data_IF_810268274168
#
_entry.id   IF_810268274168
#
_cell.length_a   1.000
_cell.length_b   1.000
_cell.length_c   1.000
_cell.angle_alpha   90.00
_cell.angle_beta   90.00
_cell.angle_gamma   90.00
#
_symmetry.space_group_name_H-M   'P 1'
#
loop_
_entity.id
_entity.type
_entity.pdbx_description
1 polymer ?
#
# COMPACT_ATOMS: atom_id res chain seq x y z
N UNK A 1 -1.31 -20.76 7.91
CA UNK A 1 -0.34 -20.26 8.48
C UNK A 1 0.14 -18.81 8.35
N UNK A 2 -0.64 -17.97 9.04
CA UNK A 2 -0.17 -16.66 8.75
C UNK A 2 0.69 -15.88 9.46
N UNK A 3 1.95 -16.17 9.46
CA UNK A 3 3.23 -15.39 10.04
C UNK A 3 4.15 -15.75 8.75
N UNK A 4 4.24 -14.04 8.38
CA UNK A 4 5.48 -14.09 7.43
C UNK A 4 6.48 -13.60 7.83
N UNK A 5 7.24 -14.33 7.38
CA UNK A 5 8.76 -14.85 7.85
C UNK A 5 9.83 -13.17 8.02
N UNK A 6 9.03 -12.53 7.67
CA UNK A 6 10.00 -11.15 8.00
C UNK A 6 9.24 -10.44 9.17
N UNK A 7 7.84 -10.70 9.73
CA UNK A 7 7.27 -10.16 11.25
C UNK A 7 8.00 -10.67 12.13
N UNK A 8 9.95 -9.91 12.16
CA UNK A 8 10.45 -10.42 13.29
C UNK A 8 10.96 -9.03 13.99
N UNK A 9 10.00 -8.07 13.85
CA UNK A 9 10.44 -6.40 14.70
C UNK A 9 9.21 -6.45 15.33
N UNK A 10 8.59 -7.01 15.99
CA UNK A 10 7.39 -7.24 16.54
C UNK A 10 8.03 -5.90 17.87
N UNK A 11 9.23 -6.39 18.51
CA UNK A 11 10.08 -5.69 19.76
C UNK A 11 10.01 -4.28 19.28
N UNK A 12 10.18 -3.63 18.27
CA UNK A 12 10.79 -2.42 17.95
C UNK A 12 9.43 -1.50 18.03
N UNK A 13 7.97 -2.04 18.40
CA UNK A 13 6.88 -1.98 18.55
C UNK A 13 6.09 -1.69 19.48
N UNK A 14 7.21 -2.10 20.06
CA UNK A 14 6.21 -2.59 21.84
C UNK A 14 6.97 -1.17 22.86
N UNK A 15 7.41 -0.46 22.76
CA UNK A 15 7.53 0.60 23.47
C UNK A 15 6.42 1.92 23.17
N UNK A 16 5.58 1.59 21.60
CA UNK A 16 4.59 2.29 21.35
C UNK A 16 3.39 1.55 21.87
N UNK A 17 3.28 0.20 21.63
CA UNK A 17 2.42 -0.35 22.41
C UNK A 17 1.76 -0.28 23.59
N UNK A 18 2.86 -0.16 24.68
CA UNK A 18 2.74 0.30 25.96
C UNK A 18 2.49 1.34 26.13
N UNK A 19 2.83 2.59 25.59
CA UNK A 19 2.56 3.79 25.25
C UNK A 19 1.44 4.24 25.37
N UNK A 20 0.65 3.67 24.13
CA UNK A 20 -0.55 3.46 23.70
C UNK A 20 -1.70 2.74 24.68
N UNK A 21 -1.16 1.56 25.26
CA UNK A 21 -2.31 1.08 26.42
C UNK A 21 -2.05 2.42 27.73
N UNK A 22 -1.01 2.65 27.90
CA UNK A 22 -0.63 3.46 29.10
C UNK A 22 -1.97 4.42 29.09
N UNK A 23 -1.75 5.41 28.00
CA UNK A 23 -2.27 6.34 27.95
C UNK A 23 -4.09 6.27 27.49
N UNK A 24 -4.43 5.39 26.98
CA UNK A 24 -6.07 4.65 26.79
C UNK A 24 -6.84 5.05 28.19
N UNK A 25 -7.98 5.76 28.10
CA UNK A 25 -8.81 5.44 29.29
C UNK A 25 -9.26 4.05 29.67
N UNK A 26 -9.16 3.43 30.90
CA UNK A 26 -9.20 2.03 31.08
C UNK A 26 -11.25 2.07 31.63
N UNK A 27 -11.84 1.19 30.72
CA UNK A 27 -13.08 1.12 31.14
C UNK A 27 -14.05 1.23 32.50
N UNK A 28 -12.99 1.01 33.10
CA UNK A 28 -13.68 0.99 34.54
C UNK A 28 -13.04 2.02 35.38
N UNK A 29 -12.01 2.67 34.72
CA UNK A 29 -11.55 4.08 35.83
C UNK A 29 -11.71 5.47 35.68
N UNK A 30 -12.03 5.02 33.82
CA UNK A 30 -12.69 6.20 33.26
C UNK A 30 -11.22 7.11 33.22
N UNK A 31 -10.26 6.86 33.11
CA UNK A 31 -9.09 7.56 33.67
C UNK A 31 -7.74 6.47 32.64
N UNK A 32 -6.71 7.65 32.16
CA UNK A 32 -5.61 6.35 31.59
C UNK A 32 -4.75 6.08 32.53
N UNK A 33 -3.89 4.97 32.51
CA UNK A 33 -3.04 4.27 33.70
C UNK A 33 -2.52 5.68 34.20
N UNK A 34 -1.54 6.04 33.05
CA UNK A 34 -0.75 7.09 33.78
C UNK A 34 -1.41 8.52 33.97
N UNK A 35 -2.50 9.03 34.09
CA UNK A 35 -2.91 9.48 35.12
C UNK A 35 -3.56 8.93 36.29
N UNK A 36 -3.71 7.85 36.15
CA UNK A 36 -4.16 6.52 37.51
C UNK A 36 -2.75 6.58 38.77
N UNK A 37 -1.55 6.24 37.71
CA UNK A 37 -0.47 6.25 38.54
C UNK A 37 0.63 7.69 39.11
N UNK A 38 0.57 8.57 38.38
CA UNK A 38 1.30 9.86 38.19
C UNK A 38 0.36 11.19 38.61
N UNK A 39 -1.08 11.48 38.09
CA UNK A 39 -1.66 12.09 38.27
C UNK A 39 -1.83 13.31 37.30
N UNK A 40 -1.21 13.00 36.08
CA UNK A 40 -1.09 13.46 34.68
C UNK A 40 -0.53 12.28 33.61
N UNK A 41 -1.13 12.76 32.60
CA UNK A 41 -0.44 12.48 31.25
C UNK A 41 0.57 12.76 31.19
N UNK A 42 1.49 11.84 30.21
CA UNK A 42 2.76 12.90 29.21
C UNK A 42 2.11 13.37 28.22
N UNK A 43 2.92 15.07 28.11
CA UNK A 43 2.69 15.31 27.03
C UNK A 43 2.64 14.45 25.54
N UNK A 44 1.70 14.67 24.67
CA UNK A 44 2.23 13.98 23.01
C UNK A 44 2.82 14.55 22.68
N UNK A 45 4.56 14.90 22.44
CA UNK A 45 4.98 15.96 21.75
C UNK A 45 5.38 14.93 20.18
N UNK A 46 4.39 15.79 19.08
CA UNK A 46 4.06 15.43 18.27
C UNK A 46 5.63 16.20 17.14
N UNK A 47 6.43 16.77 17.90
CA UNK A 47 7.49 17.90 16.98
C UNK A 47 8.34 17.16 16.80
N UNK A 48 8.50 15.76 17.50
CA UNK A 48 9.68 15.52 17.34
C UNK A 48 9.58 14.09 16.17
N UNK A 49 8.55 13.82 15.40
CA UNK A 49 8.73 13.14 14.67
C UNK A 49 9.17 13.46 13.24
N UNK A 50 10.67 13.10 13.38
CA UNK A 50 11.30 13.21 11.68
C UNK A 50 10.91 12.56 11.05
N UNK A 51 10.02 14.07 9.87
CA UNK A 51 10.04 13.19 8.49
C UNK A 51 10.36 12.21 7.79
N UNK A 52 11.11 12.30 8.14
CA UNK A 52 12.16 10.50 7.56
C UNK A 52 11.54 9.85 7.82
N UNK A 53 10.48 8.89 6.82
CA UNK A 53 9.37 8.47 6.71
C UNK A 53 10.10 7.03 5.88
N UNK A 54 10.50 6.31 6.07
CA UNK A 54 10.62 4.79 5.41
C UNK A 54 9.27 4.30 4.68
N UNK A 55 7.95 4.61 4.93
CA UNK A 55 7.04 5.21 4.07
C UNK A 55 6.97 5.51 3.17
N UNK A 56 7.55 6.49 3.06
CA UNK A 56 7.93 7.71 1.87
C UNK A 56 9.20 6.87 1.02
N UNK A 57 9.72 6.46 1.31
CA UNK A 57 10.72 5.41 0.59
C UNK A 57 10.51 4.38 -0.19
N UNK A 58 9.81 3.47 1.01
CA UNK A 58 8.81 2.85 0.51
C UNK A 58 7.99 2.88 -0.50
N UNK A 59 6.70 4.08 -0.36
CA UNK A 59 5.94 4.40 -1.19
C UNK A 59 6.50 4.53 -2.67
N UNK A 60 7.54 4.95 -2.58
CA UNK A 60 8.69 5.66 -4.18
C UNK A 60 8.91 4.68 -4.40
N UNK A 61 9.17 3.19 -4.02
CA UNK A 61 10.01 2.54 -4.60
C UNK A 61 8.60 1.47 -5.25
N UNK A 62 7.65 1.24 -4.47
CA UNK A 62 6.65 0.71 -5.25
C UNK A 62 6.09 1.20 -6.28
N UNK A 63 5.70 2.73 -6.19
CA UNK A 63 5.73 3.76 -7.59
C UNK A 63 6.68 3.13 -8.61
N UNK A 64 7.70 3.85 -8.49
CA UNK A 64 8.87 3.01 -9.55
C UNK A 64 8.51 1.31 -10.06
N UNK A 65 8.42 0.65 -9.08
CA UNK A 65 8.09 -0.81 -9.60
C UNK A 65 6.81 -1.24 -10.81
N UNK A 66 5.84 -0.09 -9.75
CA UNK A 66 4.73 -0.11 -10.93
C UNK A 66 4.61 0.40 -12.34
N UNK A 67 5.24 1.66 -12.26
CA UNK A 67 5.75 2.41 -13.84
C UNK A 67 6.36 1.36 -14.56
N UNK A 68 7.76 0.46 -14.05
CA UNK A 68 8.43 -0.25 -15.11
C UNK A 68 7.38 -1.28 -15.30
N UNK A 69 6.33 -2.49 -14.38
CA UNK A 69 5.79 -3.20 -15.03
C UNK A 69 4.76 -3.10 -16.26
N UNK A 70 4.28 -1.59 -15.90
CA UNK A 70 3.31 -0.94 -16.83
C UNK A 70 3.96 -0.87 -18.03
N UNK A 71 5.30 -0.55 -17.94
CA UNK A 71 5.67 0.30 -19.13
C UNK A 71 6.11 -1.20 -19.88
N UNK A 72 6.42 -2.25 -19.49
CA UNK A 72 7.01 -3.03 -19.91
C UNK A 72 5.64 -4.34 -20.73
N UNK A 73 4.81 -4.21 -19.60
CA UNK A 73 2.86 -4.49 -20.37
C UNK A 73 2.53 -4.01 -21.59
N UNK A 74 2.75 -2.66 -21.73
CA UNK A 74 2.24 -1.70 -22.94
C UNK A 74 3.32 -2.05 -24.10
N UNK A 75 4.82 -2.37 -23.75
CA UNK A 75 5.65 -2.36 -24.86
C UNK A 75 5.41 -4.26 -25.46
N UNK A 76 5.20 -5.12 -24.84
CA UNK A 76 4.42 -6.84 -25.12
C UNK A 76 3.44 -6.26 -25.44
N UNK A 77 2.19 -5.85 -25.18
CA UNK A 77 0.71 -5.61 -25.45
C UNK A 77 0.70 -5.31 -26.95
N UNK A 78 2.26 -3.78 -27.38
CA UNK A 78 1.79 -3.68 -28.79
C UNK A 78 2.76 -4.52 -29.87
N UNK A 79 3.93 -5.07 -29.10
CA UNK A 79 4.39 -6.45 -29.52
C UNK A 79 3.64 -7.66 -30.45
N UNK A 80 3.07 -7.81 -29.41
CA UNK A 80 1.71 -9.27 -29.68
C UNK A 80 0.82 -8.53 -30.99
N UNK A 81 0.59 -7.54 -30.60
CA UNK A 81 -0.76 -6.49 -31.55
C UNK A 81 0.00 -6.49 -33.01
N UNK A 82 1.38 -6.02 -33.65
CA UNK A 82 2.08 -5.98 -34.43
C UNK A 82 2.06 -7.55 -35.13
N UNK A 83 2.53 -8.77 -34.30
CA UNK A 83 2.53 -10.09 -34.54
C UNK A 83 1.55 -10.38 -35.15
N UNK A 84 0.02 -10.14 -34.53
CA UNK A 84 -1.69 -10.34 -34.97
C UNK A 84 -1.87 -9.73 -35.99
N UNK A 85 -1.41 -8.57 -36.13
CA UNK A 85 -2.25 -8.01 -37.37
C UNK A 85 -1.41 -8.42 -39.18
N UNK A 86 -0.14 -8.76 -38.56
CA UNK A 86 0.38 -9.44 -40.03
C UNK A 86 0.15 -10.45 -40.37
N UNK A 87 -0.64 -11.50 -39.61
CA UNK A 87 -1.43 -12.58 -39.48
C UNK A 87 -2.72 -12.24 -39.98
N UNK A 88 -3.15 -10.88 -39.82
CA UNK A 88 -4.53 -10.66 -39.92
C UNK A 88 -5.37 -10.86 -41.79
N UNK A 89 -5.85 -11.60 -42.09
CA UNK A 89 -6.64 -11.38 -43.13
C UNK A 89 -7.40 -10.05 -43.66
N UNK A 90 -7.55 -9.92 -45.18
CA UNK A 90 -8.40 -8.64 -45.16
C UNK A 90 -9.66 -8.90 -44.47
N UNK A 91 -10.26 -7.73 -43.69
CA UNK A 91 -11.93 -8.27 -43.75
C UNK A 91 -12.67 -8.34 -44.77
N UNK A 92 -13.55 -9.58 -45.09
CA UNK A 92 -14.64 -9.59 -45.96
C UNK A 92 -15.01 -8.29 -45.83
N UNK A 93 -15.59 -7.61 -47.59
CA UNK A 93 -16.48 -6.60 -47.88
C UNK A 93 -17.80 -7.15 -47.62
N UNK A 94 -18.96 -7.04 -46.63
CA UNK A 94 -20.13 -7.45 -46.86
C UNK A 94 -20.73 -6.20 -47.74
N UNK A 95 -21.44 -6.90 -48.69
CA UNK A 95 -22.14 -6.06 -49.62
C UNK A 95 -23.57 -5.96 -49.10
N UNK A 96 -24.76 -5.28 -48.55
CA UNK A 96 -26.26 -5.63 -48.33
C UNK A 96 -26.13 -6.06 -49.41
N UNK A 97 -27.25 -7.23 -49.66
CA UNK A 97 -27.97 -7.77 -50.61
C UNK A 97 -29.11 -7.08 -51.19
N UNK A 98 -29.21 -7.02 -52.68
CA UNK A 98 -30.23 -6.27 -53.41
C UNK A 98 -31.31 -6.90 -53.25
N UNK A 99 -32.40 -6.78 -52.23
CA UNK A 99 -33.42 -7.29 -52.82
C UNK A 99 -34.16 -7.11 -53.78
N UNK A 100 -34.58 -8.26 -54.75
CA UNK A 100 -35.34 -8.19 -55.59
C UNK A 100 -36.94 -7.96 -55.74
#
# INVERSE_FOLDING_TARGET
MYVSYHQDDWNTFLPLAEFSYNSSDHSSTKQSQFFTVNGSDPPFDSDHITKDTPARKLSTKIQSVQQDVNRELVTETNRFKSYADKSREKPLVFNPGVSL
#
